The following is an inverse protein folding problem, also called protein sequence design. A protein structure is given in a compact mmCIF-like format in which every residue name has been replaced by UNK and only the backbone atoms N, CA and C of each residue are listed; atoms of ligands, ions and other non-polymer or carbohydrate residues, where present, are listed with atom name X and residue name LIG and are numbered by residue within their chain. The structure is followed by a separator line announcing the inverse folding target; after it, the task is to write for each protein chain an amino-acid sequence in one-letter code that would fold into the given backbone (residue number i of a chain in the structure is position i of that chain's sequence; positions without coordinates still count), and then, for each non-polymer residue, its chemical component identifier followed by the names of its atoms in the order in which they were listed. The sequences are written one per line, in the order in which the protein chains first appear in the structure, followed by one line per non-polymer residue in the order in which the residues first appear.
data_IF_580163622392
#
_entry.id   IF_580163622392
#
_cell.length_a   1.000
_cell.length_b   1.000
_cell.length_c   1.000
_cell.angle_alpha   90.00
_cell.angle_beta   90.00
_cell.angle_gamma   90.00
#
_symmetry.space_group_name_H-M   'P 1'
#
loop_
_entity.id
_entity.type
_entity.pdbx_description
1 polymer ?
#
# COMPACT_ATOMS: atom_id res chain seq x y z
N UNK A 1 5.47 -19.55 17.40
CA UNK A 1 5.60 -19.38 15.66
C UNK A 1 6.78 -17.99 16.01
N UNK A 2 7.64 -18.44 15.08
CA UNK A 2 8.87 -17.27 15.14
C UNK A 2 8.25 -16.06 14.42
N UNK A 3 8.68 -14.81 14.93
CA UNK A 3 8.86 -13.63 13.66
C UNK A 3 8.45 -14.11 12.27
N UNK A 4 9.76 -14.55 11.72
CA UNK A 4 10.12 -14.72 10.33
C UNK A 4 8.93 -15.95 10.08
N UNK A 5 8.20 -17.03 10.29
CA UNK A 5 7.16 -17.60 9.96
C UNK A 5 5.78 -17.12 9.83
N UNK A 6 6.10 -16.30 10.60
CA UNK A 6 4.77 -15.36 10.75
C UNK A 6 5.02 -14.68 9.77
N UNK A 7 5.75 -13.55 9.19
CA UNK A 7 5.67 -12.89 7.70
C UNK A 7 5.87 -13.66 6.80
N UNK A 8 6.62 -14.90 6.46
CA UNK A 8 6.41 -15.93 5.83
C UNK A 8 5.17 -16.20 4.98
N UNK A 9 4.40 -16.66 5.91
CA UNK A 9 2.91 -17.22 6.36
C UNK A 9 1.59 -16.31 5.69
N UNK A 10 2.05 -15.15 6.56
CA UNK A 10 0.95 -13.79 5.91
C UNK A 10 1.33 -13.52 4.42
N UNK A 11 2.96 -13.18 3.79
CA UNK A 11 3.13 -12.70 2.50
C UNK A 11 2.39 -14.02 1.60
N UNK A 12 2.46 -15.60 1.99
CA UNK A 12 1.83 -16.57 1.06
C UNK A 12 0.33 -16.23 0.84
N UNK A 13 -0.36 -16.03 1.71
CA UNK A 13 -1.86 -15.48 1.85
C UNK A 13 -1.94 -14.58 1.44
N UNK A 14 -1.53 -13.31 1.51
CA UNK A 14 -1.42 -12.18 0.51
C UNK A 14 -1.29 -12.30 -0.89
N UNK A 15 -0.23 -13.01 -1.05
CA UNK A 15 0.39 -13.47 -2.63
C UNK A 15 -0.92 -14.43 -3.40
N UNK A 16 -1.53 -15.53 -2.49
CA UNK A 16 -2.40 -16.14 -3.14
C UNK A 16 -4.16 -15.29 -3.58
N UNK A 17 -4.23 -14.21 -2.56
CA UNK A 17 -5.19 -13.44 -2.78
C UNK A 17 -5.08 -12.54 -3.79
N UNK A 18 -3.51 -12.18 -4.25
CA UNK A 18 -3.47 -11.31 -5.18
C UNK A 18 -3.33 -12.25 -6.33
N UNK A 19 -2.77 -13.20 -6.46
CA UNK A 19 -3.02 -14.41 -8.14
C UNK A 19 -4.30 -14.01 -8.11
N UNK A 20 -5.54 -14.47 -7.62
CA UNK A 20 -7.15 -14.59 -7.37
C UNK A 20 -7.44 -12.99 -8.32
N UNK A 21 -7.21 -11.88 -7.42
CA UNK A 21 -7.78 -10.48 -7.35
C UNK A 21 -6.93 -10.16 -9.13
N UNK A 22 -5.68 -10.16 -9.69
CA UNK A 22 -5.10 -10.06 -10.61
C UNK A 22 -5.96 -10.46 -11.76
N UNK A 23 -6.30 -12.41 -11.51
CA UNK A 23 -7.01 -12.87 -12.49
C UNK A 23 -8.34 -12.25 -12.91
N UNK A 24 -8.78 -11.80 -11.89
CA UNK A 24 -10.59 -11.48 -12.17
C UNK A 24 -10.09 -9.44 -12.52
N UNK A 25 -9.09 -9.03 -12.48
CA UNK A 25 -8.34 -8.40 -13.04
C UNK A 25 -8.44 -8.35 -15.03
N UNK A 26 -7.78 -9.33 -15.26
CA UNK A 26 -7.64 -9.40 -16.63
C UNK A 26 -8.63 -9.85 -16.95
N UNK A 27 -10.22 -10.91 -16.53
CA UNK A 27 -10.95 -11.12 -17.15
C UNK A 27 -11.65 -9.81 -17.10
N UNK A 28 -11.92 -8.70 -16.35
CA UNK A 28 -12.68 -7.62 -16.38
C UNK A 28 -12.17 -6.93 -17.94
N UNK A 29 -10.62 -6.77 -18.01
CA UNK A 29 -10.27 -6.00 -19.20
C UNK A 29 -10.55 -6.68 -20.39
N UNK A 30 -10.71 -7.77 -20.48
CA UNK A 30 -11.61 -8.96 -21.37
C UNK A 30 -12.36 -8.58 -21.91
N UNK A 31 -13.36 -8.17 -21.14
CA UNK A 31 -14.71 -7.66 -21.01
C UNK A 31 -15.08 -6.40 -21.65
N UNK A 32 -14.08 -5.80 -21.00
CA UNK A 32 -13.98 -4.37 -21.76
C UNK A 32 -13.46 -4.15 -23.08
N UNK A 33 -12.65 -4.96 -23.59
CA UNK A 33 -12.31 -5.20 -25.24
C UNK A 33 -13.63 -5.06 -25.67
N UNK A 34 -14.46 -6.52 -25.48
CA UNK A 34 -15.60 -7.12 -26.22
C UNK A 34 -16.85 -6.38 -25.98
N UNK A 35 -16.93 -5.20 -25.35
CA UNK A 35 -18.00 -3.82 -24.98
C UNK A 35 -17.64 -3.32 -25.62
N UNK A 36 -16.63 -2.95 -25.75
CA UNK A 36 -15.62 -1.42 -26.93
C UNK A 36 -15.88 -2.26 -28.44
N UNK A 37 -15.79 -3.47 -28.52
CA UNK A 37 -15.98 -4.37 -29.90
C UNK A 37 -17.23 -4.07 -30.21
N UNK A 38 -18.71 -4.63 -29.43
CA UNK A 38 -19.47 -4.76 -29.78
C UNK A 38 -20.48 -3.18 -29.62
N UNK A 39 -19.70 -2.33 -28.67
CA UNK A 39 -20.14 -0.49 -29.58
C UNK A 39 -19.99 0.29 -30.71
N UNK A 40 -18.57 -0.48 -31.15
CA UNK A 40 -18.12 -0.07 -32.86
C UNK A 40 -18.76 -0.79 -33.58
N UNK A 41 -19.60 -2.12 -33.21
CA UNK A 41 -20.01 -2.97 -34.37
C UNK A 41 -22.06 -2.06 -34.32
N UNK A 42 -22.37 -1.78 -33.14
CA UNK A 42 -23.64 -1.13 -33.28
C UNK A 42 -23.43 0.51 -33.67
N UNK A 43 -22.72 0.91 -33.59
CA UNK A 43 -22.62 2.54 -34.34
C UNK A 43 -22.36 1.57 -35.93
N UNK A 44 -22.03 0.94 -36.29
CA UNK A 44 -21.59 0.35 -37.45
C UNK A 44 -23.20 0.39 -38.18
N UNK A 45 -23.20 -0.39 -37.42
CA UNK A 45 -25.17 -1.07 -37.95
C UNK A 45 -26.03 0.13 -37.67
N UNK A 46 -25.93 0.78 -37.09
CA UNK A 46 -26.84 1.90 -36.73
C UNK A 46 -26.35 2.99 -37.89
N UNK A 47 -25.29 3.28 -38.83
CA UNK A 47 -24.93 3.75 -39.96
C UNK A 47 -25.52 3.03 -41.28
N UNK A 48 -25.77 1.90 -41.10
CA UNK A 48 -25.56 1.12 -42.21
C UNK A 48 -27.02 0.58 -42.32
N UNK A 49 -27.89 0.81 -41.34
CA UNK A 49 -29.88 0.60 -41.44
C UNK A 49 -30.62 2.13 -41.26
N UNK A 50 -29.90 2.86 -41.75
CA UNK A 50 -30.69 4.15 -41.39
C UNK A 50 -31.62 4.79 -40.52
N UNK A 51 -31.48 4.90 -38.98
CA UNK A 51 -32.06 4.84 -38.09
C UNK A 51 -32.79 4.02 -37.56
N UNK A 52 -32.44 2.68 -37.22
CA UNK A 52 -33.39 1.90 -36.15
C UNK A 52 -33.19 2.26 -34.95
N UNK A 53 -34.19 2.85 -34.33
CA UNK A 53 -34.42 3.04 -32.95
C UNK A 53 -33.76 1.70 -31.65
N UNK A 54 -33.40 0.56 -32.17
CA UNK A 54 -33.24 -0.46 -31.61
C UNK A 54 -31.90 -0.15 -31.17
N UNK A 55 -30.72 0.12 -32.06
CA UNK A 55 -29.28 0.31 -32.31
C UNK A 55 -29.13 1.10 -31.52
N UNK A 56 -29.85 2.21 -31.24
CA UNK A 56 -29.43 3.27 -30.28
C UNK A 56 -29.80 2.97 -28.79
N UNK A 57 -30.44 2.12 -28.21
CA UNK A 57 -30.68 1.54 -27.41
C UNK A 57 -29.80 0.52 -26.83
N UNK A 58 -29.67 -0.33 -27.44
CA UNK A 58 -28.50 -1.33 -27.74
C UNK A 58 -26.53 -0.59 -27.67
N UNK A 59 -26.76 0.59 -28.07
CA UNK A 59 -25.09 1.28 -28.10
C UNK A 59 -25.44 2.36 -26.18
N UNK A 60 -25.70 2.81 -26.20
CA UNK A 60 -26.66 2.80 -24.95
C UNK A 60 -26.29 1.83 -23.30
N UNK A 61 -26.91 0.88 -24.08
CA UNK A 61 -26.34 -0.28 -23.23
C UNK A 61 -25.15 -0.83 -22.98
N UNK A 62 -24.65 -0.34 -24.18
CA UNK A 62 -23.05 -0.90 -23.69
C UNK A 62 -22.15 -0.21 -23.68
N UNK A 63 -22.66 1.19 -23.42
CA UNK A 63 -21.90 2.04 -23.07
C UNK A 63 -22.04 1.99 -20.93
N UNK A 64 -23.44 1.88 -21.24
CA UNK A 64 -23.88 1.82 -19.86
C UNK A 64 -22.90 0.51 -18.49
N UNK A 65 -22.77 -0.44 -19.10
CA UNK A 65 -22.42 -2.31 -18.99
C UNK A 65 -20.65 -1.14 -19.24
N UNK A 66 -20.03 -0.55 -20.55
CA UNK A 66 -18.81 0.00 -20.15
C UNK A 66 -17.94 0.33 -19.00
N UNK A 67 -19.11 1.45 -18.57
CA UNK A 67 -19.06 2.21 -17.28
C UNK A 67 -19.11 1.71 -16.37
N UNK A 68 -19.97 0.70 -15.75
CA UNK A 68 -20.03 -0.36 -14.61
C UNK A 68 -18.45 -1.50 -14.65
N UNK A 69 -18.38 -1.83 -15.65
CA UNK A 69 -16.82 -2.28 -15.43
C UNK A 69 -15.85 -1.56 -15.83
N UNK A 70 -16.01 -0.05 -15.81
CA UNK A 70 -14.35 0.70 -15.63
C UNK A 70 -14.36 1.16 -14.11
N UNK A 71 -16.21 1.25 -13.58
CA UNK A 71 -16.02 1.53 -11.50
C UNK A 71 -15.50 0.56 -11.27
N UNK A 72 -16.04 -0.98 -11.49
CA UNK A 72 -15.68 -2.37 -11.30
C UNK A 72 -13.74 -2.23 -11.33
N UNK A 73 -13.25 -2.53 -12.36
CA UNK A 73 -11.89 -2.10 -12.52
C UNK A 73 -11.06 -1.66 -11.39
N UNK A 74 -11.34 0.01 -11.36
CA UNK A 74 -10.87 1.12 -10.53
C UNK A 74 -11.14 0.45 -9.26
N UNK A 75 -11.90 -0.31 -8.30
CA UNK A 75 -12.13 -0.93 -7.23
C UNK A 75 -11.10 -1.97 -6.88
N UNK A 76 -10.85 -3.46 -8.01
CA UNK A 76 -9.55 -4.22 -8.30
C UNK A 76 -8.77 -3.85 -8.32
N UNK A 77 -7.99 -2.30 -8.66
CA UNK A 77 -6.84 -1.77 -8.69
C UNK A 77 -6.19 -1.70 -7.94
N UNK A 78 -7.43 -0.72 -6.96
CA UNK A 78 -7.22 -0.43 -5.86
C UNK A 78 -6.57 -1.52 -4.49
N UNK A 79 -7.43 -2.27 -4.74
CA UNK A 79 -7.18 -3.52 -4.09
C UNK A 79 -6.19 -4.34 -4.34
N UNK A 80 -5.39 -4.42 -5.53
CA UNK A 80 -4.09 -4.97 -5.99
C UNK A 80 -3.26 -3.84 -5.64
N UNK A 81 -3.29 -2.45 -5.61
CA UNK A 81 -2.33 -1.92 -4.82
C UNK A 81 -1.75 -1.91 -3.30
N UNK A 82 -3.25 -1.99 -2.67
CA UNK A 82 -3.22 -2.43 -1.52
C UNK A 82 -2.31 -3.55 -0.81
N UNK A 83 -2.57 -4.57 -1.25
CA UNK A 83 -2.37 -6.57 -1.79
C UNK A 83 -0.55 -6.10 -1.83
N UNK A 84 -0.47 -5.36 -3.05
CA UNK A 84 1.36 -5.30 -3.53
C UNK A 84 2.26 -4.54 -2.08
N UNK A 85 1.32 -3.38 -1.67
CA UNK A 85 1.77 -2.46 -0.59
C UNK A 85 2.19 -3.54 0.92
N UNK A 86 1.29 -4.55 1.55
CA UNK A 86 1.21 -5.33 2.15
C UNK A 86 2.20 -6.28 2.29
N UNK A 87 2.55 -6.56 0.75
CA UNK A 87 4.23 -7.83 0.62
C UNK A 87 4.69 -7.50 0.72
N UNK A 88 5.25 -5.71 0.23
CA UNK A 88 6.33 -5.06 0.24
C UNK A 88 6.81 -5.04 1.40
N UNK A 89 5.85 -4.68 2.32
CA UNK A 89 6.00 -4.36 3.85
C UNK A 89 6.70 -5.72 4.52
N UNK A 90 6.12 -6.78 4.56
CA UNK A 90 6.57 -8.19 4.76
C UNK A 90 7.75 -8.30 4.29
N UNK A 91 8.46 -7.96 3.28
CA UNK A 91 9.65 -8.24 2.12
C UNK A 91 10.29 -7.24 3.51
N UNK A 92 10.26 -5.79 3.07
CA UNK A 92 11.13 -5.27 3.93
C UNK A 92 11.41 -5.42 5.52
N UNK A 93 10.53 -6.33 6.74
CA UNK A 93 10.65 -6.53 7.77
C UNK A 93 11.30 -8.21 8.11
N UNK A 94 11.02 -9.16 6.45
CA UNK A 94 11.52 -10.24 6.62
C UNK A 94 13.19 -10.42 6.26
N UNK A 95 13.58 -9.04 5.31
CA UNK A 95 14.86 -8.49 5.35
C UNK A 95 15.43 -7.49 6.41
N UNK A 96 14.62 -6.98 6.93
CA UNK A 96 15.57 -6.64 8.13
C UNK A 96 15.62 -7.67 9.34
N UNK A 97 14.78 -8.39 9.38
CA UNK A 97 14.86 -10.00 10.47
C UNK A 97 15.81 -10.84 9.95
N UNK A 98 16.71 -10.87 8.51
CA UNK A 98 17.81 -11.38 7.71
C UNK A 98 19.00 -10.80 8.19
N UNK A 99 19.08 -9.12 8.42
CA UNK A 99 19.98 -8.53 9.08
C UNK A 99 20.62 -7.61 7.42
N UNK A 100 19.67 -7.70 6.95
CA UNK A 100 19.71 -6.74 5.54
C UNK A 100 18.59 -5.47 5.79
N UNK A 101 19.62 -4.74 6.01
CA UNK A 101 19.29 -3.60 6.47
C UNK A 101 19.43 -2.38 5.19
N UNK A 102 19.96 -2.78 3.97
CA UNK A 102 20.94 -1.68 2.78
C UNK A 102 19.77 -0.95 1.94
N UNK A 103 18.37 -1.55 2.48
CA UNK A 103 17.51 -0.99 1.51
C UNK A 103 16.33 -0.11 2.55
N UNK A 104 16.99 0.60 3.95
CA UNK A 104 16.22 1.18 4.95
C UNK A 104 16.62 2.51 4.86
N UNK A 105 16.10 3.91 4.65
CA UNK A 105 16.12 4.73 5.29
C UNK A 105 17.22 5.20 6.41
N UNK A 106 18.99 5.18 6.15
CA UNK A 106 19.78 5.75 6.90
C UNK A 106 19.73 6.67 7.77
N UNK A 107 18.55 7.90 7.15
CA UNK A 107 18.90 9.13 8.54
C UNK A 107 19.91 9.96 7.63
N UNK A 108 20.61 9.69 7.19
CA UNK A 108 22.16 10.77 6.97
C UNK A 108 21.57 11.99 7.14
N UNK A 109 20.79 12.75 6.02
CA UNK A 109 20.42 13.81 5.80
C UNK A 109 19.96 14.64 7.13
N UNK A 110 20.01 14.07 8.49
CA UNK A 110 19.58 14.52 9.32
C UNK A 110 20.56 14.67 10.22
N UNK A 111 21.89 13.86 10.27
CA UNK A 111 22.96 13.80 11.13
C UNK A 111 23.79 15.30 11.57
N UNK A 112 23.26 15.58 12.28
CA UNK A 112 24.13 17.14 12.76
C UNK A 112 25.30 17.23 13.68
N UNK A 113 26.17 16.99 13.16
CA UNK A 113 27.71 16.99 14.16
C UNK A 113 27.73 17.76 15.37
N UNK A 114 27.10 19.15 15.58
CA UNK A 114 26.71 20.09 16.39
C UNK A 114 25.77 19.16 17.78
N UNK A 115 24.84 18.13 17.76
CA UNK A 115 24.46 17.52 18.61
C UNK A 115 24.76 17.30 19.60
N UNK A 116 24.82 17.21 20.69
CA UNK A 116 25.12 16.66 22.03
C UNK A 116 25.52 15.10 22.01
N UNK A 117 24.82 14.12 21.22
CA UNK A 117 24.79 12.66 21.53
C UNK A 117 24.23 12.09 20.42
N UNK A 118 23.96 13.00 19.57
CA UNK A 118 23.63 12.26 18.15
C UNK A 118 24.17 11.27 17.72
N UNK A 119 25.97 11.95 17.49
CA UNK A 119 27.14 11.16 16.75
C UNK A 119 27.55 9.92 17.75
N UNK A 120 27.45 10.32 19.26
CA UNK A 120 27.91 9.25 20.36
C UNK A 120 26.72 7.84 20.38
N UNK A 121 25.62 8.05 20.04
CA UNK A 121 24.28 6.75 20.17
C UNK A 121 23.94 6.83 19.02
N UNK A 122 25.06 6.71 17.89
CA UNK A 122 24.65 6.35 16.41
C UNK A 122 22.77 6.71 15.90
N UNK A 123 22.62 7.59 16.23
CA UNK A 123 21.07 7.85 16.27
C UNK A 123 20.78 7.88 14.26
N UNK A 124 21.99 8.23 13.85
CA UNK A 124 21.55 8.32 11.93
C UNK A 124 22.93 7.87 11.59
N UNK A 125 22.35 7.20 10.49
CA UNK A 125 23.88 6.56 9.57
C UNK A 125 23.22 5.16 8.90
N UNK A 126 24.45 4.10 8.86
CA UNK A 126 24.50 2.54 8.50
C UNK A 126 24.23 2.26 9.64
N UNK A 127 23.37 1.03 10.19
CA UNK A 127 22.94 0.24 11.31
C UNK A 127 22.78 1.04 12.27
N UNK A 128 22.00 2.35 12.15
CA UNK A 128 21.64 3.27 13.03
C UNK A 128 20.26 3.03 14.05
N UNK A 129 20.57 3.41 14.87
CA UNK A 129 18.88 3.33 15.53
C UNK A 129 17.44 4.16 14.80
N UNK A 130 17.58 5.13 14.22
CA UNK A 130 16.64 5.48 13.11
C UNK A 130 16.38 4.29 12.12
N UNK A 131 17.88 4.24 11.32
CA UNK A 131 17.30 3.02 10.38
C UNK A 131 16.75 1.55 10.93
N UNK A 132 17.14 1.50 12.07
CA UNK A 132 16.47 0.26 13.12
C UNK A 132 14.81 0.54 13.33
N UNK A 133 14.20 1.68 13.91
CA UNK A 133 12.95 2.11 13.98
C UNK A 133 12.19 2.60 13.13
N UNK A 134 12.74 3.22 11.68
CA UNK A 134 11.97 4.11 10.97
C UNK A 134 11.15 3.08 10.30
N UNK A 135 9.89 2.85 10.28
CA UNK A 135 8.79 2.70 9.71
C UNK A 135 7.71 3.27 8.85
N UNK A 136 8.05 4.79 8.76
CA UNK A 136 7.06 5.79 8.76
C UNK A 136 7.09 5.88 7.02
N UNK A 137 6.19 6.13 6.78
CA UNK A 137 5.44 6.10 4.76
C UNK A 137 5.61 8.10 4.81
N UNK A 138 5.04 8.70 5.46
CA UNK A 138 5.34 9.97 5.77
C UNK A 138 5.92 10.98 5.76
N UNK A 139 6.83 12.32 4.91
CA UNK A 139 8.01 12.90 5.19
C UNK A 139 7.18 13.40 6.97
N UNK A 140 6.26 13.75 7.18
CA UNK A 140 5.99 14.44 8.46
C UNK A 140 6.17 13.70 9.71
N UNK A 141 5.60 12.04 9.33
CA UNK A 141 5.85 11.00 10.45
C UNK A 141 7.52 10.68 10.45
N UNK A 142 8.18 10.78 9.62
CA UNK A 142 10.16 10.82 9.66
C UNK A 142 10.73 12.08 10.21
N UNK A 143 9.81 13.05 9.87
CA UNK A 143 10.28 14.58 11.11
C UNK A 143 10.05 14.44 12.36
N UNK A 144 8.86 13.73 12.92
CA UNK A 144 8.31 13.36 14.09
C UNK A 144 9.71 12.42 14.65
N UNK A 145 9.36 11.53 14.24
CA UNK A 145 10.39 10.50 14.60
C UNK A 145 11.93 10.66 14.33
N UNK A 146 12.29 11.47 14.04
CA UNK A 146 13.45 12.73 14.27
C UNK A 146 13.52 13.17 15.23
N UNK A 147 12.66 14.27 15.85
CA UNK A 147 12.37 15.04 16.76
C UNK A 147 12.47 14.81 17.85
N UNK A 148 11.72 13.40 18.00
CA UNK A 148 11.96 12.23 18.74
C UNK A 148 13.32 11.78 19.63
N UNK A 149 13.99 11.22 18.54
CA UNK A 149 15.28 11.22 18.40
C UNK A 149 16.30 12.17 19.36
N UNK A 150 15.98 13.21 18.40
CA UNK A 150 17.07 14.49 19.10
C UNK A 150 16.73 15.05 19.84
N UNK A 151 15.35 15.39 20.30
CA UNK A 151 14.33 16.21 21.34
C UNK A 151 13.76 14.97 22.17
N UNK A 152 14.50 13.89 23.62
CA UNK A 152 13.44 12.99 24.28
C UNK A 152 12.80 14.05 25.41
N UNK A 153 11.26 13.40 25.16
CA UNK A 153 10.38 13.94 25.45
C UNK A 153 11.25 14.02 27.14
N UNK A 154 10.65 15.06 27.68
CA UNK A 154 11.16 15.05 29.17
C UNK A 154 10.18 15.00 30.35
N UNK A 155 8.81 15.34 29.94
CA UNK A 155 7.46 15.46 30.18
C UNK A 155 7.05 13.99 30.63
N UNK A 156 7.11 12.88 31.52
CA UNK A 156 6.62 12.01 32.52
C UNK A 156 5.10 11.63 32.21
N UNK A 157 4.08 13.15 32.38
CA UNK A 157 2.65 13.13 31.61
C UNK A 157 2.42 12.46 30.66
N UNK A 158 3.47 12.40 29.69
CA UNK A 158 3.37 11.17 28.16
C UNK A 158 2.71 9.93 28.46
N UNK A 159 4.03 9.49 29.25
CA UNK A 159 4.19 8.14 29.30
C UNK A 159 2.55 7.26 30.08
N UNK A 160 1.83 7.92 30.96
CA UNK A 160 1.05 7.39 31.46
C UNK A 160 -0.17 7.85 30.46
N UNK A 161 -0.23 8.77 29.30
CA UNK A 161 -1.48 8.40 28.23
C UNK A 161 -0.63 6.95 27.82
N UNK A 162 0.68 6.68 27.56
CA UNK A 162 0.74 5.61 26.52
C UNK A 162 0.27 4.46 27.37
N UNK A 163 0.21 4.20 28.29
CA UNK A 163 0.46 3.10 28.74
C UNK A 163 -1.76 2.74 29.61
N UNK A 164 -2.68 3.16 28.82
CA UNK A 164 -3.99 3.05 29.66
C UNK A 164 -4.66 1.43 29.59
N UNK A 165 -3.70 0.78 28.44
CA UNK A 165 -3.97 -0.84 28.35
C UNK A 165 -3.14 -1.77 29.06
N UNK A 166 -2.60 -1.61 29.74
CA UNK A 166 -1.89 -2.41 31.12
C UNK A 166 -2.91 -2.63 32.52
N UNK A 167 -3.14 -1.34 33.02
CA UNK A 167 -4.40 -1.45 34.34
C UNK A 167 -5.50 -2.49 33.78
N UNK A 168 -6.06 -2.68 32.57
CA UNK A 168 -6.93 -3.15 32.04
C UNK A 168 -7.19 -4.98 31.72
N UNK A 169 -5.74 -5.09 31.87
CA UNK A 169 -5.67 -6.61 31.82
C UNK A 169 -5.15 -7.13 32.87
N UNK A 170 -5.12 -6.81 34.00
CA UNK A 170 -5.36 -7.16 35.68
C UNK A 170 -6.42 -7.10 36.13
N UNK A 171 -7.45 -7.19 35.51
CA UNK A 171 -8.65 -7.43 36.18
C UNK A 171 -9.70 -8.32 36.10
#
# INVERSE_FOLDING_TARGET
MSPQEFYQTFREQQQALLRVTSRTRNWITVLKLLCFAALVFCLYRLIATYGATAWIWCGAGTVAAFILLTVWDNRVAARIIELKTLIRCCDTESDYLNGKTAELDTGVKFLDPGHPYSLDLDLFGEESLFQALNRTVTPQGTQRLVRWLLAPCQDLSLIHISEPTRLALIS
#
